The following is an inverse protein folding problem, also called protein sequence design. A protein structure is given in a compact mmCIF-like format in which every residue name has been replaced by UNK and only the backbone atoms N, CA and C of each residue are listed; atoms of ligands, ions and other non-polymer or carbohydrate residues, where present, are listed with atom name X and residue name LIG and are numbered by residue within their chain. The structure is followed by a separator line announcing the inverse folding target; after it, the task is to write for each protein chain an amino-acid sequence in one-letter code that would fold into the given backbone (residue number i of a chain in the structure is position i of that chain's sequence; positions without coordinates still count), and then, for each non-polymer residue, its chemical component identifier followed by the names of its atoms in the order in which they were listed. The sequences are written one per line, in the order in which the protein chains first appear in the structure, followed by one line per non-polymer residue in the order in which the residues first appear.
data_IF_885801022087
#
_entry.id   IF_885801022087
#
_cell.length_a   1.000
_cell.length_b   1.000
_cell.length_c   1.000
_cell.angle_alpha   90.00
_cell.angle_beta   90.00
_cell.angle_gamma   90.00
#
_symmetry.space_group_name_H-M   'P 1'
#
loop_
_entity.id
_entity.type
_entity.pdbx_description
1 polymer ?
#
# COMPACT_ATOMS: atom_id res chain seq x y z
N UNK A 1 43.32 -18.64 11.79
CA UNK A 1 43.07 -19.42 10.86
C UNK A 1 42.15 -20.52 10.56
N UNK A 2 40.64 -20.64 10.25
CA UNK A 2 40.13 -19.46 9.37
C UNK A 2 38.66 -19.18 9.60
N UNK A 3 38.26 -17.73 9.54
CA UNK A 3 37.17 -17.51 9.63
C UNK A 3 36.31 -17.47 8.30
N UNK A 4 35.57 -18.79 8.30
CA UNK A 4 34.74 -19.19 7.20
C UNK A 4 33.55 -17.74 7.17
N UNK A 5 34.05 -16.64 6.65
CA UNK A 5 32.65 -16.35 5.80
C UNK A 5 31.84 -16.82 5.14
N UNK A 6 30.59 -16.90 5.99
CA UNK A 6 29.50 -17.11 5.35
C UNK A 6 29.30 -16.28 4.17
N UNK A 7 29.23 -16.34 3.02
CA UNK A 7 28.60 -16.08 2.25
C UNK A 7 27.22 -14.79 2.29
N UNK A 8 27.60 -13.77 1.82
CA UNK A 8 26.48 -12.67 1.66
C UNK A 8 25.39 -13.05 1.74
N UNK A 9 24.29 -13.41 2.04
CA UNK A 9 23.17 -13.98 1.72
C UNK A 9 22.53 -13.52 0.17
N UNK A 10 22.73 -13.68 -1.11
CA UNK A 10 22.72 -13.12 -2.02
C UNK A 10 20.75 -12.46 -1.92
N UNK A 11 20.48 -11.29 -2.61
CA UNK A 11 20.00 -10.55 -2.72
C UNK A 11 18.60 -11.00 -3.40
N UNK A 12 19.10 -12.24 -3.92
CA UNK A 12 18.06 -12.64 -5.24
C UNK A 12 17.40 -14.15 -4.52
N UNK A 13 16.67 -14.14 -3.84
CA UNK A 13 15.28 -15.07 -3.44
C UNK A 13 14.10 -14.78 -4.31
N UNK A 14 14.46 -15.62 -5.44
CA UNK A 14 13.16 -15.76 -6.73
C UNK A 14 11.89 -15.41 -5.86
N UNK A 15 11.39 -14.82 -7.20
CA UNK A 15 9.80 -15.33 -7.41
C UNK A 15 10.24 -16.77 -8.00
N UNK A 16 9.38 -17.80 -7.15
CA UNK A 16 9.51 -18.78 -7.43
C UNK A 16 7.61 -19.18 -7.91
N UNK A 17 8.06 -19.10 -8.79
CA UNK A 17 6.73 -19.87 -9.95
C UNK A 17 7.05 -21.31 -9.52
N UNK A 18 4.96 -21.65 -9.61
CA UNK A 18 5.07 -23.21 -9.36
C UNK A 18 5.87 -23.79 -10.42
N UNK A 19 6.57 -23.16 -11.27
CA UNK A 19 7.13 -23.84 -12.96
C UNK A 19 8.49 -23.54 -13.06
N UNK A 20 8.75 -23.08 -11.73
CA UNK A 20 10.57 -23.13 -11.46
C UNK A 20 11.19 -22.03 -12.31
N UNK A 21 10.61 -20.89 -12.82
CA UNK A 21 11.07 -19.82 -13.24
C UNK A 21 11.30 -18.79 -12.32
N UNK A 22 12.89 -18.71 -11.91
CA UNK A 22 13.35 -17.62 -10.97
C UNK A 22 13.68 -16.65 -11.58
N UNK A 23 13.15 -15.23 -10.97
CA UNK A 23 13.05 -13.85 -11.70
C UNK A 23 13.16 -13.12 -10.48
N UNK A 24 14.09 -12.49 -10.63
CA UNK A 24 15.13 -11.58 -9.24
C UNK A 24 14.20 -10.29 -8.97
N UNK A 25 14.36 -9.78 -7.67
CA UNK A 25 13.35 -8.47 -7.71
C UNK A 25 14.07 -7.49 -8.87
N UNK A 26 15.42 -7.44 -8.76
CA UNK A 26 15.90 -6.41 -9.58
C UNK A 26 16.05 -6.02 -10.77
N UNK A 27 15.25 -7.00 -11.84
CA UNK A 27 15.36 -8.00 -12.85
C UNK A 27 13.39 -6.78 -13.45
N UNK A 28 12.60 -7.87 -12.18
CA UNK A 28 11.15 -7.23 -12.71
C UNK A 28 10.58 -5.66 -11.86
N UNK A 29 11.47 -4.96 -11.85
CA UNK A 29 11.21 -3.40 -10.89
C UNK A 29 11.17 -2.44 -11.85
N UNK A 30 11.82 -2.25 -12.94
CA UNK A 30 11.78 -1.65 -13.87
C UNK A 30 10.01 -1.59 -14.95
N UNK A 31 9.77 -3.38 -14.73
CA UNK A 31 8.67 -3.70 -15.48
C UNK A 31 7.29 -2.97 -14.57
N UNK A 32 7.64 -3.57 -13.02
CA UNK A 32 6.80 -2.93 -12.32
C UNK A 32 6.30 -1.42 -11.75
N UNK A 33 7.70 -0.68 -12.13
CA UNK A 33 7.21 0.63 -11.69
C UNK A 33 6.58 0.90 -13.41
N UNK A 34 6.93 0.68 -14.00
CA UNK A 34 6.22 1.04 -15.59
C UNK A 34 4.67 0.66 -15.82
N UNK A 35 4.12 -0.39 -15.51
CA UNK A 35 2.99 -0.77 -14.68
C UNK A 35 2.07 -0.28 -14.08
N UNK A 36 2.54 0.35 -12.80
CA UNK A 36 2.29 0.90 -11.92
C UNK A 36 2.17 2.59 -12.19
N UNK A 37 2.26 3.10 -13.06
CA UNK A 37 2.67 4.42 -13.63
C UNK A 37 1.52 4.89 -14.88
N UNK A 38 1.40 3.65 -15.43
CA UNK A 38 -0.12 3.10 -16.61
C UNK A 38 -1.13 2.81 -15.52
N UNK A 39 -1.02 2.51 -14.14
CA UNK A 39 -2.30 2.11 -14.13
C UNK A 39 -2.90 3.48 -12.90
N UNK A 40 -1.83 3.52 -12.35
CA UNK A 40 -1.86 5.36 -11.98
C UNK A 40 -2.20 6.09 -13.31
N UNK A 41 -1.96 6.71 -13.85
CA UNK A 41 -2.46 7.37 -14.91
C UNK A 41 -4.31 7.33 -15.37
N UNK A 42 -4.04 5.65 -15.82
CA UNK A 42 -5.33 5.35 -16.43
C UNK A 42 -6.36 5.65 -15.36
N UNK A 43 -6.19 5.54 -13.73
CA UNK A 43 -7.51 5.85 -12.92
C UNK A 43 -7.23 7.72 -12.99
N UNK A 44 -6.39 8.42 -12.32
CA UNK A 44 -6.22 9.61 -12.95
C UNK A 44 -7.04 10.07 -13.34
N UNK A 45 -6.81 9.77 -14.77
CA UNK A 45 -7.68 10.10 -15.91
C UNK A 45 -9.14 9.94 -16.04
N UNK A 46 -9.63 8.60 -15.05
CA UNK A 46 -10.89 7.90 -14.81
C UNK A 46 -11.70 9.38 -13.65
N UNK A 47 -10.98 9.42 -12.79
CA UNK A 47 -11.14 10.14 -11.88
C UNK A 47 -11.46 11.12 -12.15
N UNK A 48 -10.85 12.07 -13.23
CA UNK A 48 -10.83 13.44 -13.74
C UNK A 48 -12.09 13.14 -14.83
N UNK A 49 -12.15 12.61 -15.07
CA UNK A 49 -13.75 12.40 -15.90
C UNK A 49 -15.09 12.02 -15.51
N UNK A 50 -14.94 12.11 -14.35
CA UNK A 50 -16.30 11.75 -13.39
C UNK A 50 -15.86 13.09 -12.26
N UNK A 51 -15.09 13.69 -12.36
CA UNK A 51 -15.46 15.37 -11.78
C UNK A 51 -16.34 15.79 -12.80
N UNK A 52 -17.69 16.03 -12.38
CA UNK A 52 -18.59 17.43 -12.40
C UNK A 52 -17.60 18.28 -12.07
N UNK A 53 -17.63 19.65 -12.79
CA UNK A 53 -17.18 21.14 -12.34
C UNK A 53 -17.61 21.71 -11.18
N UNK A 54 -16.53 21.16 -9.83
CA UNK A 54 -16.34 21.66 -8.56
C UNK A 54 -15.06 21.71 -8.51
N UNK A 55 -14.64 22.82 -8.15
CA UNK A 55 -12.82 23.41 -7.52
C UNK A 55 -12.53 22.48 -6.86
N UNK A 56 -10.98 22.26 -7.25
CA UNK A 56 -10.27 21.23 -6.33
C UNK A 56 -7.91 21.74 -6.64
N UNK A 57 -7.96 23.04 -7.00
CA UNK A 57 -7.04 23.91 -6.74
C UNK A 57 -7.83 25.21 -6.41
N UNK A 58 -8.20 24.77 -5.12
CA UNK A 58 -9.00 26.00 -4.45
C UNK A 58 -8.29 27.53 -4.41
N UNK A 59 -8.69 28.22 -4.90
CA UNK A 59 -9.13 29.74 -4.49
C UNK A 59 -9.33 29.99 -3.52
N UNK A 60 -9.06 30.70 -2.42
CA UNK A 60 -9.82 30.84 -0.98
C UNK A 60 -10.44 32.30 -0.97
N UNK A 61 -9.41 33.05 -0.92
CA UNK A 61 -10.14 34.58 -1.12
C UNK A 61 -8.78 35.42 -1.96
N UNK A 62 -9.12 36.33 -2.21
CA UNK A 62 -8.01 37.32 -2.28
C UNK A 62 -7.97 38.26 -1.07
N UNK A 63 -6.71 38.76 -0.26
CA UNK A 63 -6.87 39.56 0.48
C UNK A 63 -5.69 40.36 0.38
N UNK A 64 -6.25 41.28 0.84
CA UNK A 64 -5.37 42.57 0.57
C UNK A 64 -3.73 43.03 1.66
N UNK A 65 -2.75 42.90 0.49
CA UNK A 65 -1.63 43.04 0.81
C UNK A 65 -1.25 43.89 2.20
N UNK A 66 -0.89 42.95 2.95
CA UNK A 66 -0.12 43.94 4.82
C UNK A 66 1.22 44.34 4.39
N UNK A 67 1.52 45.82 4.82
CA UNK A 67 2.57 46.20 5.13
C UNK A 67 3.60 44.78 5.65
N UNK A 68 4.77 45.02 4.87
CA UNK A 68 5.72 43.60 5.88
C UNK A 68 5.57 42.21 4.96
N UNK A 69 4.96 41.92 4.09
CA UNK A 69 5.00 40.44 3.30
C UNK A 69 5.38 40.58 1.99
N UNK A 70 6.10 39.69 1.98
CA UNK A 70 7.05 39.38 0.94
C UNK A 70 6.26 40.00 -0.83
N UNK A 71 6.48 40.98 -1.76
CA UNK A 71 6.40 41.27 -2.99
C UNK A 71 5.90 40.31 -3.79
N UNK A 72 6.64 38.99 -3.89
CA UNK A 72 6.57 38.03 -4.54
C UNK A 72 4.70 37.44 -4.93
N UNK A 73 4.51 37.75 -3.67
CA UNK A 73 3.04 36.66 -3.36
C UNK A 73 2.13 37.62 -3.72
N UNK A 74 2.36 38.96 -4.20
CA UNK A 74 1.18 39.61 -5.21
C UNK A 74 0.27 39.30 -6.29
N UNK A 75 -0.61 39.06 -6.51
CA UNK A 75 -1.15 39.03 -7.71
C UNK A 75 -1.21 40.10 -8.46
N UNK A 76 -0.70 40.26 -9.49
CA UNK A 76 -0.16 41.57 -9.87
C UNK A 76 -1.35 41.57 -11.63
N UNK A 77 -2.35 40.61 -11.26
CA UNK A 77 -3.34 40.49 -12.67
C UNK A 77 -4.79 41.09 -11.80
N UNK A 78 -5.07 40.57 -10.91
CA UNK A 78 -5.62 41.01 -9.76
C UNK A 78 -5.67 42.66 -9.73
N UNK A 79 -4.62 42.82 -8.94
CA UNK A 79 -4.12 43.78 -8.31
C UNK A 79 -4.25 45.15 -9.53
N UNK A 80 -3.54 45.00 -10.61
CA UNK A 80 -4.14 46.00 -11.71
C UNK A 80 -5.27 46.38 -12.01
N UNK A 81 -6.40 46.16 -11.44
CA UNK A 81 -7.73 46.26 -11.69
C UNK A 81 -8.35 46.62 -10.68
N UNK A 82 -7.98 47.33 -9.77
CA UNK A 82 -8.10 47.64 -8.20
C UNK A 82 -7.24 48.68 -7.49
N UNK A 83 -7.26 49.77 -6.76
CA UNK A 83 -6.38 50.47 -6.20
C UNK A 83 -5.53 49.76 -5.13
N UNK A 84 -5.77 48.59 -5.21
CA UNK A 84 -5.52 47.68 -3.69
C UNK A 84 -4.87 46.62 -4.21
N UNK A 85 -3.45 46.31 -3.70
CA UNK A 85 -2.60 44.84 -3.58
C UNK A 85 -3.12 43.99 -2.91
N UNK A 86 -3.65 43.22 -3.92
CA UNK A 86 -4.11 41.71 -3.80
C UNK A 86 -2.92 40.65 -3.54
N UNK A 87 -2.74 39.18 -2.54
CA UNK A 87 -2.18 38.13 -2.36
C UNK A 87 -3.28 37.35 -2.35
N UNK A 88 -2.79 36.20 -3.33
CA UNK A 88 -3.45 34.67 -3.45
C UNK A 88 -3.14 33.83 -2.16
N UNK A 89 -4.00 33.95 -1.29
CA UNK A 89 -4.07 33.07 -0.13
C UNK A 89 -4.36 31.86 -1.34
N UNK A 90 -3.36 30.22 -0.74
CA UNK A 90 -3.57 29.21 -1.30
C UNK A 90 -3.69 28.62 0.29
N UNK A 91 -5.21 27.85 0.39
CA UNK A 91 -5.63 27.33 1.23
C UNK A 91 -4.44 26.20 1.95
N UNK A 92 -3.48 26.21 2.74
CA UNK A 92 -3.11 25.35 3.12
C UNK A 92 -3.55 24.44 4.00
N UNK A 93 -3.97 23.00 2.96
CA UNK A 93 -4.16 21.70 3.58
C UNK A 93 -3.07 21.09 4.12
N UNK A 94 -2.70 20.67 4.98
CA UNK A 94 -1.50 20.28 5.55
C UNK A 94 -1.77 18.72 5.16
N UNK A 95 -0.26 18.44 4.29
CA UNK A 95 -0.49 17.36 3.67
C UNK A 95 -0.75 16.18 4.48
N UNK A 96 -1.41 15.29 4.15
CA UNK A 96 -1.87 14.15 4.50
C UNK A 96 -0.48 12.92 4.64
N UNK A 97 0.06 12.56 6.13
CA UNK A 97 1.18 11.27 5.76
C UNK A 97 0.53 9.84 5.64
N UNK A 98 1.15 9.32 4.33
CA UNK A 98 -0.01 8.15 4.24
C UNK A 98 1.57 7.21 4.52
N UNK A 99 1.06 6.01 5.20
CA UNK A 99 2.24 5.13 5.31
C UNK A 99 2.07 3.77 4.08
N UNK A 100 2.48 3.36 3.47
CA UNK A 100 2.55 2.43 3.23
C UNK A 100 3.67 0.63 3.41
N UNK A 101 2.86 -0.35 3.58
CA UNK A 101 3.88 -1.16 3.72
C UNK A 101 3.49 -2.67 3.03
N UNK A 102 4.31 -2.68 1.73
CA UNK A 102 4.36 -3.77 0.54
C UNK A 102 5.10 -5.00 1.82
N UNK A 103 4.14 -6.05 1.81
CA UNK A 103 4.88 -7.25 2.35
C UNK A 103 5.92 -7.91 1.30
N UNK A 104 6.81 -8.08 1.35
CA UNK A 104 7.80 -8.92 0.96
C UNK A 104 8.79 -10.33 1.15
N UNK A 105 8.29 -10.45 2.40
CA UNK A 105 8.12 -12.06 2.97
C UNK A 105 8.35 -12.85 1.87
N UNK A 106 9.00 -13.85 1.94
CA UNK A 106 9.11 -15.25 0.60
C UNK A 106 7.56 -15.89 0.89
N UNK A 107 6.99 -15.87 1.56
CA UNK A 107 5.07 -15.92 1.29
C UNK A 107 4.74 -15.44 -0.15
N UNK A 108 5.47 -14.33 -0.18
CA UNK A 108 5.07 -13.24 -1.00
C UNK A 108 5.18 -13.87 -2.49
N UNK A 109 6.42 -14.68 -2.82
CA UNK A 109 7.18 -15.08 -3.85
C UNK A 109 6.31 -16.04 -4.91
N UNK A 110 5.34 -16.27 -4.24
CA UNK A 110 4.09 -17.38 -4.91
C UNK A 110 3.55 -17.00 -5.98
N UNK A 111 3.65 -17.42 -6.96
CA UNK A 111 2.80 -17.48 -7.72
C UNK A 111 2.18 -19.05 -8.68
N UNK A 112 1.23 -19.32 -8.92
CA UNK A 112 0.22 -20.47 -9.70
C UNK A 112 0.72 -20.29 -10.60
N UNK A 113 -0.22 -21.32 -11.46
CA UNK A 113 -0.13 -21.49 -13.08
C UNK A 113 -1.21 -20.35 -13.91
N UNK A 114 -1.93 -20.08 -12.79
CA UNK A 114 -3.53 -19.00 -12.87
C UNK A 114 -2.64 -18.02 -12.87
N UNK A 115 -1.57 -17.61 -12.56
CA UNK A 115 -1.42 -16.09 -12.15
C UNK A 115 0.06 -15.72 -12.75
N UNK A 116 -0.84 -14.90 -13.56
CA UNK A 116 0.53 -13.94 -14.57
C UNK A 116 1.63 -13.85 -13.84
N UNK A 117 1.48 -12.88 -12.25
CA UNK A 117 2.29 -12.19 -11.57
C UNK A 117 1.93 -12.41 -9.86
N UNK A 118 2.98 -12.50 -9.52
CA UNK A 118 3.14 -13.29 -8.00
C UNK A 118 2.21 -12.42 -7.14
N UNK A 119 2.60 -12.80 -5.53
CA UNK A 119 1.41 -11.72 -4.61
C UNK A 119 2.38 -10.65 -4.66
N UNK A 120 3.91 -10.94 -4.67
CA UNK A 120 5.13 -9.75 -4.33
C UNK A 120 5.03 -8.60 -5.44
N UNK A 121 5.18 -9.32 -6.84
CA UNK A 121 4.95 -8.57 -8.16
C UNK A 121 3.54 -7.29 -7.83
N UNK A 122 2.62 -8.16 -7.66
CA UNK A 122 1.27 -7.35 -7.44
C UNK A 122 1.06 -6.15 -6.50
N UNK A 123 1.84 -6.60 -5.33
CA UNK A 123 1.57 -5.70 -4.03
C UNK A 123 2.53 -4.61 -4.54
N UNK A 124 3.42 -4.55 -5.18
CA UNK A 124 4.47 -3.71 -5.33
C UNK A 124 3.97 -2.84 -6.32
N UNK A 125 3.33 -3.30 -7.62
CA UNK A 125 2.52 -2.35 -8.40
C UNK A 125 1.29 -1.91 -7.66
N UNK A 126 0.80 -2.40 -7.08
CA UNK A 126 -0.41 -1.72 -6.41
C UNK A 126 0.19 -0.50 -5.25
N UNK A 127 0.85 -0.71 -4.72
CA UNK A 127 2.27 -0.22 -3.79
C UNK A 127 2.07 1.44 -4.39
N UNK A 128 3.10 1.20 -5.93
CA UNK A 128 3.81 2.45 -5.98
C UNK A 128 2.76 2.98 -7.18
N UNK A 129 1.72 2.33 -7.63
CA UNK A 129 0.39 2.95 -8.53
C UNK A 129 -0.29 3.57 -7.56
N UNK A 130 -0.60 3.58 -5.87
CA UNK A 130 -1.40 4.00 -4.75
C UNK A 130 0.17 5.35 -4.58
N UNK A 131 1.33 5.19 -4.43
CA UNK A 131 2.05 6.30 -4.15
C UNK A 131 2.31 7.19 -4.87
N UNK A 132 2.02 6.74 -6.59
CA UNK A 132 2.06 8.33 -7.23
C UNK A 132 1.00 8.68 -7.29
N UNK A 133 -0.70 8.33 -7.60
CA UNK A 133 -1.55 8.67 -7.35
C UNK A 133 -1.79 10.06 -5.84
N UNK A 134 -1.45 9.30 -4.67
CA UNK A 134 -1.24 9.93 -3.37
C UNK A 134 -0.48 11.39 -3.68
N UNK A 135 0.89 10.77 -4.19
CA UNK A 135 1.40 12.35 -4.61
C UNK A 135 1.08 13.09 -5.39
N UNK A 136 0.38 12.61 -6.59
CA UNK A 136 -0.38 13.71 -7.63
C UNK A 136 -1.71 14.52 -6.68
N UNK A 137 -1.94 13.89 -5.86
CA UNK A 137 -2.63 14.57 -4.86
C UNK A 137 -2.43 15.52 -3.67
N UNK A 138 -0.98 15.41 -3.91
CA UNK A 138 -0.53 16.23 -2.73
C UNK A 138 -0.13 15.38 -1.14
N UNK A 139 -0.06 14.46 -1.21
CA UNK A 139 0.31 13.82 -0.07
C UNK A 139 1.59 13.50 0.30
N UNK A 140 2.20 13.10 1.63
CA UNK A 140 3.42 12.48 1.88
C UNK A 140 3.39 11.27 1.63
N UNK A 141 3.96 10.48 1.26
CA UNK A 141 4.11 8.84 1.10
C UNK A 141 5.61 8.11 2.16
N UNK A 142 5.24 7.63 2.64
CA UNK A 142 6.69 6.77 3.53
C UNK A 142 6.42 4.91 3.33
N UNK A 143 7.88 4.79 3.83
CA UNK A 143 7.20 2.99 4.51
C UNK A 143 8.14 2.77 5.34
N UNK A 144 7.78 2.45 6.19
CA UNK A 144 7.58 2.63 8.00
C UNK A 144 9.22 1.33 7.78
N UNK A 145 10.03 2.32 8.51
CA UNK A 145 11.40 1.44 8.61
C UNK A 145 12.03 1.75 7.98
N UNK A 146 11.91 1.90 6.42
CA UNK A 146 12.70 1.93 5.12
C UNK A 146 12.76 3.38 4.68
N UNK A 147 11.28 4.03 4.53
CA UNK A 147 11.69 5.30 3.38
C UNK A 147 10.91 6.59 4.28
N UNK A 148 11.53 7.94 4.77
CA UNK A 148 10.42 8.24 5.56
C UNK A 148 9.72 9.40 4.85
N UNK A 149 8.64 9.95 5.51
CA UNK A 149 7.63 10.44 3.85
C UNK A 149 8.04 11.42 3.35
N UNK A 150 7.80 11.45 1.86
CA UNK A 150 7.52 12.19 0.80
C UNK A 150 6.74 12.30 -0.26
N UNK A 151 6.93 13.68 -0.69
CA UNK A 151 5.89 14.12 -1.89
C UNK A 151 6.95 14.23 -2.99
N UNK A 152 7.74 13.88 -3.12
CA UNK A 152 8.39 14.17 -4.44
C UNK A 152 8.02 13.08 -5.96
N UNK A 153 7.71 14.29 -7.01
CA UNK A 153 7.58 13.72 -8.44
C UNK A 153 8.11 12.02 -8.90
N UNK A 154 8.92 11.81 -7.99
CA UNK A 154 9.80 10.63 -8.01
C UNK A 154 9.78 9.85 -7.15
N UNK A 155 8.79 9.45 -6.18
CA UNK A 155 8.13 8.82 -5.44
C UNK A 155 8.53 7.29 -5.40
N UNK A 156 7.51 6.96 -6.60
CA UNK A 156 7.82 5.19 -7.20
C UNK A 156 9.11 5.01 -7.42
N UNK A 157 10.42 5.95 -7.87
CA UNK A 157 11.36 5.69 -8.56
C UNK A 157 12.39 5.18 -7.46
N UNK A 158 11.86 6.72 -6.08
CA UNK A 158 12.55 6.47 -5.08
C UNK A 158 11.94 5.08 -3.80
N UNK A 159 10.46 4.73 -3.55
CA UNK A 159 10.62 3.43 -3.12
C UNK A 159 10.88 2.04 -3.87
N UNK A 160 11.14 1.80 -5.02
CA UNK A 160 11.99 1.03 -5.92
C UNK A 160 13.32 0.83 -5.23
N UNK A 161 14.26 1.99 -5.10
CA UNK A 161 15.33 2.36 -4.90
C UNK A 161 15.27 2.11 -3.37
N UNK A 162 14.66 2.03 -2.75
CA UNK A 162 14.50 1.75 -1.19
C UNK A 162 14.51 0.13 -0.79
N UNK A 163 13.74 -0.07 -1.70
CA UNK A 163 13.49 -1.78 -1.36
C UNK A 163 14.53 -2.57 -1.93
N UNK A 164 14.89 -1.84 -3.52
CA UNK A 164 16.20 -2.84 -4.18
C UNK A 164 17.32 -2.66 -2.70
N UNK A 165 17.91 -1.84 -2.53
CA UNK A 165 18.53 -1.90 -1.05
C UNK A 165 18.64 -2.04 0.07
N UNK A 166 17.14 -2.95 0.52
CA UNK A 166 16.86 -3.02 1.64
C UNK A 166 17.29 -4.39 1.95
N UNK A 167 18.56 -4.66 2.72
CA UNK A 167 18.89 -5.61 3.44
C UNK A 167 18.07 -6.66 4.41
N UNK A 168 17.57 -5.54 5.07
CA UNK A 168 17.01 -6.29 6.44
C UNK A 168 16.37 -7.46 5.96
N UNK A 169 15.84 -7.82 7.24
CA UNK A 169 14.62 -9.14 7.45
C UNK A 169 13.50 -8.71 7.09
N UNK A 170 13.03 -9.64 5.74
CA UNK A 170 11.54 -9.06 5.49
C UNK A 170 10.28 -9.90 6.14
N UNK A 171 10.05 -9.38 7.27
CA UNK A 171 9.23 -9.79 8.25
C UNK A 171 7.79 -9.59 7.03
N UNK A 172 6.38 -10.71 7.49
CA UNK A 172 4.99 -10.33 6.72
C UNK A 172 4.50 -9.15 7.02
N UNK A 173 4.65 -8.94 8.49
CA UNK A 173 3.69 -7.40 9.25
C UNK A 173 5.04 -6.39 9.31
N UNK A 174 4.20 -5.23 9.19
CA UNK A 174 4.95 -4.12 9.16
C UNK A 174 5.94 -3.98 11.08
N UNK A 175 6.93 -3.23 11.06
CA UNK A 175 7.55 -3.12 12.57
C UNK A 175 6.36 -2.40 13.28
N UNK A 176 7.24 -2.49 14.74
CA UNK A 176 6.49 -1.26 15.61
C UNK A 176 7.01 0.10 14.81
N UNK A 177 6.07 1.09 14.74
CA UNK A 177 6.53 2.75 14.93
C UNK A 177 5.06 3.25 15.34
N UNK A 178 5.37 4.37 15.73
CA UNK A 178 4.01 5.25 16.32
C UNK A 178 4.30 6.37 14.98
N UNK A 179 2.57 6.16 14.47
CA UNK A 179 2.22 6.83 13.16
C UNK A 179 1.78 8.44 13.99
N UNK A 180 2.04 9.30 12.93
CA UNK A 180 1.89 11.02 13.45
C UNK A 180 0.19 10.39 13.31
N UNK A 181 -0.59 11.27 14.37
CA UNK A 181 -2.00 11.17 14.71
C UNK A 181 -2.50 11.41 13.43
N UNK A 182 -3.53 10.90 13.13
CA UNK A 182 -4.25 10.94 11.93
C UNK A 182 -3.79 10.54 10.50
N UNK A 183 -2.48 10.23 10.86
CA UNK A 183 -1.82 9.67 9.49
C UNK A 183 -2.68 8.79 8.75
N UNK A 184 -2.24 7.94 7.85
CA UNK A 184 -3.33 6.63 7.22
C UNK A 184 -2.17 5.76 6.78
N UNK A 185 -2.68 4.70 7.01
CA UNK A 185 -1.78 3.53 6.60
C UNK A 185 -2.37 2.09 6.02
N UNK A 186 -1.68 1.99 4.69
CA UNK A 186 -2.13 0.76 3.88
C UNK A 186 -0.94 -0.26 4.21
N UNK A 187 -1.55 -1.68 4.61
CA UNK A 187 -0.61 -2.87 4.61
C UNK A 187 -1.34 -3.64 4.01
N UNK A 188 0.03 -3.94 2.91
CA UNK A 188 -0.48 -4.68 1.68
C UNK A 188 0.24 -6.11 1.63
N UNK A 189 -0.46 -7.20 2.54
CA UNK A 189 0.33 -8.77 2.71
C UNK A 189 -0.90 -9.56 2.22
N UNK A 190 -0.31 -11.07 2.24
CA UNK A 190 -1.00 -12.11 2.36
C UNK A 190 -1.40 -12.22 3.36
N UNK A 191 -1.75 -11.66 4.26
CA UNK A 191 -2.42 -11.97 6.00
C UNK A 191 -2.18 -13.49 6.18
N UNK A 192 -1.35 -14.26 6.31
CA UNK A 192 -1.32 -15.97 6.53
C UNK A 192 -0.63 -15.87 8.10
N UNK A 193 0.46 -15.15 8.54
CA UNK A 193 0.54 -14.55 10.19
C UNK A 193 -1.05 -15.36 10.56
N UNK A 194 -0.63 -15.66 11.86
CA UNK A 194 -1.40 -15.61 13.38
C UNK A 194 -2.27 -14.37 13.42
N UNK A 195 -3.75 -14.68 13.56
CA UNK A 195 -4.68 -13.43 13.74
C UNK A 195 -4.27 -12.53 15.13
N UNK A 196 -3.55 -13.33 16.24
CA UNK A 196 -3.24 -12.89 17.66
C UNK A 196 -1.84 -11.85 16.81
N UNK A 197 -1.32 -12.32 16.25
CA UNK A 197 0.04 -11.03 15.64
C UNK A 197 -0.56 -9.96 14.54
N UNK A 198 -1.32 -9.89 14.41
CA UNK A 198 -2.16 -8.83 13.36
C UNK A 198 -2.70 -8.40 14.55
N UNK A 199 -3.71 -8.40 15.34
CA UNK A 199 -4.09 -8.54 16.34
C UNK A 199 -3.09 -7.10 17.00
N UNK A 200 -2.02 -7.54 17.31
CA UNK A 200 -1.08 -6.54 18.38
C UNK A 200 -0.52 -5.64 17.28
N UNK A 201 -0.60 -5.99 15.96
CA UNK A 201 0.53 -5.02 15.02
C UNK A 201 -0.88 -3.84 14.91
N UNK A 202 -2.19 -4.23 14.66
CA UNK A 202 -3.06 -3.66 14.56
C UNK A 202 -3.68 -2.30 15.55
N UNK A 203 -3.21 -3.18 16.94
CA UNK A 203 -3.25 -2.32 18.10
C UNK A 203 -2.23 -1.28 18.49
N UNK A 204 -1.21 -1.38 18.33
CA UNK A 204 0.20 -0.71 17.54
C UNK A 204 0.00 0.54 17.28
N UNK A 205 -0.31 0.10 15.72
CA UNK A 205 -0.78 1.13 14.80
C UNK A 205 -1.91 2.19 14.78
N UNK A 206 -3.12 1.49 15.22
CA UNK A 206 -4.12 2.11 15.98
C UNK A 206 -3.95 3.04 16.88
N UNK A 207 -3.00 3.05 17.98
CA UNK A 207 -3.01 3.53 19.18
C UNK A 207 -2.86 5.55 19.41
N UNK A 208 -1.97 5.63 18.06
CA UNK A 208 -1.81 7.19 18.16
C UNK A 208 -3.14 8.15 17.33
N UNK A 209 -4.33 6.97 16.64
CA UNK A 209 -5.42 7.58 16.15
C UNK A 209 -5.42 7.57 14.80
N UNK A 210 -4.30 6.55 14.50
CA UNK A 210 -4.22 6.28 12.63
C UNK A 210 -5.10 5.47 12.50
N UNK A 211 -5.89 5.72 11.69
CA UNK A 211 -6.45 4.98 10.38
C UNK A 211 -5.90 3.95 9.47
N UNK A 212 -6.79 2.55 9.05
CA UNK A 212 -5.69 2.41 7.81
C UNK A 212 -6.72 0.97 7.33
N UNK A 213 -6.22 0.92 5.89
CA UNK A 213 -6.76 -0.23 5.73
C UNK A 213 -5.98 -1.52 5.33
N UNK A 214 -5.75 -2.61 5.86
CA UNK A 214 -5.44 -4.07 5.16
C UNK A 214 -5.80 -4.49 3.92
N UNK A 215 -4.98 -4.77 2.98
CA UNK A 215 -5.46 -5.15 1.81
C UNK A 215 -4.30 -6.76 1.47
N UNK A 216 -5.21 -7.61 2.01
CA UNK A 216 -4.87 -9.25 1.01
C UNK A 216 -4.68 -9.42 0.41
N UNK A 217 -3.54 -9.64 -0.18
CA UNK A 217 -3.36 -10.58 -1.58
C UNK A 217 -3.22 -11.45 -1.73
N UNK A 218 -3.45 -12.27 -2.73
CA UNK A 218 -3.87 -13.72 -2.48
C UNK A 218 -3.91 -14.56 -3.89
N UNK A 219 -3.21 -15.41 -4.07
CA UNK A 219 -2.97 -16.09 -5.37
C UNK A 219 -4.69 -16.82 -5.49
N UNK A 220 -4.74 -17.25 -7.16
CA UNK A 220 -6.30 -18.17 -7.18
C UNK A 220 -6.13 -19.53 -6.89
N UNK A 221 -4.97 -19.81 -6.94
CA UNK A 221 -4.87 -21.24 -6.08
C UNK A 221 -5.03 -21.55 -4.73
N UNK A 222 -4.51 -19.95 -4.19
CA UNK A 222 -4.76 -20.23 -2.29
C UNK A 222 -6.31 -20.29 -1.89
N UNK A 223 -6.75 -19.58 -2.55
CA UNK A 223 -8.30 -19.55 -2.74
C UNK A 223 -9.17 -20.37 -3.49
N UNK A 224 -9.22 -21.15 -4.15
CA UNK A 224 -9.69 -21.93 -4.96
C UNK A 224 -9.39 -23.54 -4.26
N UNK A 225 -8.53 -23.75 -3.66
CA UNK A 225 -7.47 -24.98 -3.75
C UNK A 225 -7.63 -25.76 -4.62
N UNK A 226 -7.07 -25.80 -5.95
CA UNK A 226 -6.88 -26.61 -7.10
C UNK A 226 -6.88 -28.25 -7.04
N UNK A 227 -5.71 -28.56 -6.45
CA UNK A 227 -5.01 -29.53 -5.90
C UNK A 227 -5.68 -30.66 -5.33
N UNK A 228 -5.01 -32.08 -6.37
CA UNK A 228 -5.53 -33.15 -6.56
C UNK A 228 -4.53 -34.31 -6.65
N UNK A 229 -4.77 -35.61 -5.46
CA UNK A 229 -4.08 -36.63 -5.68
C UNK A 229 -3.03 -35.99 -4.63
N UNK A 230 -2.05 -36.86 -4.74
CA UNK A 230 -0.71 -36.73 -3.66
C UNK A 230 0.91 -35.53 -4.22
N UNK A 231 0.35 -34.45 -2.78
CA UNK A 231 1.12 -33.22 -3.10
C UNK A 231 1.69 -32.83 -1.89
N UNK A 232 2.76 -32.72 -1.87
CA UNK A 232 3.64 -31.81 -1.07
C UNK A 232 3.28 -30.57 -0.76
N UNK A 233 3.14 -29.40 -0.29
CA UNK A 233 3.18 -28.44 0.36
C UNK A 233 4.15 -28.34 1.27
N UNK A 234 4.96 -27.10 1.08
CA UNK A 234 6.34 -26.78 1.35
C UNK A 234 6.39 -25.35 2.26
N UNK A 235 6.53 -25.41 3.25
CA UNK A 235 6.57 -23.47 3.86
C UNK A 235 7.37 -22.95 3.41
N UNK A 236 7.19 -21.38 2.45
CA UNK A 236 8.52 -20.50 2.22
C UNK A 236 9.40 -20.55 3.45
N UNK A 237 9.11 -20.32 4.24
CA UNK A 237 9.62 -19.22 5.68
C UNK A 237 9.98 -19.97 6.91
N UNK A 238 10.48 -21.85 6.13
CA UNK A 238 10.74 -22.65 7.07
C UNK A 238 10.34 -23.72 7.94
N UNK A 239 8.78 -23.64 7.57
CA UNK A 239 7.72 -24.10 8.62
C UNK A 239 7.95 -25.67 8.31
N UNK A 240 8.33 -25.86 7.19
CA UNK A 240 8.59 -27.54 7.11
C UNK A 240 7.82 -27.95 5.52
N UNK A 241 7.55 -29.38 5.23
CA UNK A 241 7.35 -29.89 4.45
C UNK A 241 5.72 -30.39 5.02
N UNK A 242 4.26 -30.81 4.11
CA UNK A 242 3.18 -31.17 4.63
C UNK A 242 2.74 -32.20 3.46
N UNK A 243 2.90 -33.44 3.24
CA UNK A 243 2.41 -33.89 2.51
C UNK A 243 0.73 -34.66 2.49
N UNK A 244 0.09 -34.03 1.93
CA UNK A 244 -1.51 -34.38 1.28
C UNK A 244 -1.49 -35.98 0.34
N UNK A 245 -1.76 -37.16 1.27
CA UNK A 245 -2.06 -38.01 0.06
C UNK A 245 -2.87 -38.03 -0.81
N UNK A 246 -4.21 -37.45 -0.55
CA UNK A 246 -5.06 -36.72 -1.61
C UNK A 246 -5.84 -35.51 -1.63
N UNK A 247 -5.14 -34.82 -1.98
CA UNK A 247 -5.11 -33.11 -1.29
C UNK A 247 -6.36 -32.82 -1.46
N UNK A 248 -7.71 -32.91 -2.24
CA UNK A 248 -8.66 -33.01 -2.55
C UNK A 248 -9.43 -33.10 -1.62
N UNK A 249 -9.46 -34.07 -0.75
CA UNK A 249 -10.25 -34.22 0.93
C UNK A 249 -9.82 -33.06 1.34
N UNK A 250 -9.00 -31.93 1.14
CA UNK A 250 -8.60 -31.14 2.45
C UNK A 250 -9.23 -29.45 1.87
N UNK A 251 -9.85 -29.88 0.70
CA UNK A 251 -10.38 -28.54 0.04
C UNK A 251 -11.19 -27.53 0.85
N UNK A 252 -12.38 -28.25 1.52
CA UNK A 252 -13.20 -27.85 1.77
C UNK A 252 -13.08 -27.63 3.55
N UNK A 253 -12.34 -28.72 4.16
CA UNK A 253 -11.52 -27.96 5.57
C UNK A 253 -10.86 -26.87 5.38
N UNK A 254 -10.11 -26.78 4.18
CA UNK A 254 -8.96 -25.74 3.82
C UNK A 254 -9.93 -24.59 4.04
N UNK A 255 -10.81 -24.39 2.87
CA UNK A 255 -11.52 -22.66 2.59
C UNK A 255 -12.43 -22.43 3.85
N UNK A 256 -12.65 -23.93 5.16
CA UNK A 256 -13.37 -23.35 5.84
C UNK A 256 -12.20 -22.55 7.12
N UNK A 257 -11.21 -22.78 6.94
CA UNK A 257 -9.99 -22.54 7.77
C UNK A 257 -10.22 -20.94 7.02
N UNK A 258 -9.97 -20.78 5.91
CA UNK A 258 -9.53 -19.60 5.51
C UNK A 258 -10.54 -18.52 5.43
N UNK A 259 -11.51 -18.77 5.29
CA UNK A 259 -13.35 -17.88 5.65
C UNK A 259 -12.85 -17.55 7.50
N UNK A 260 -12.75 -18.60 8.38
CA UNK A 260 -12.49 -18.15 9.67
C UNK A 260 -11.42 -17.00 9.39
N UNK A 261 -10.20 -17.64 9.15
CA UNK A 261 -8.73 -16.49 9.54
C UNK A 261 -9.41 -14.86 8.76
N UNK A 262 -10.03 -15.01 7.84
CA UNK A 262 -10.41 -13.56 7.02
C UNK A 262 -11.46 -13.03 8.20
N UNK A 263 -12.41 -13.95 8.69
CA UNK A 263 -13.33 -13.01 9.28
C UNK A 263 -12.85 -12.73 10.37
N UNK A 264 -12.10 -13.22 11.32
CA UNK A 264 -11.13 -12.92 12.47
C UNK A 264 -10.63 -11.72 12.00
N UNK A 265 -9.63 -11.29 11.29
CA UNK A 265 -9.16 -10.50 10.63
C UNK A 265 -10.38 -9.28 10.52
N UNK A 266 -11.26 -9.74 9.80
CA UNK A 266 -11.90 -8.33 9.44
C UNK A 266 -12.66 -7.64 11.03
N UNK A 267 -13.12 -8.69 11.82
CA UNK A 267 -13.73 -8.30 13.24
C UNK A 267 -12.48 -7.72 14.09
N UNK A 268 -11.78 -7.93 14.00
CA UNK A 268 -10.62 -7.07 14.47
C UNK A 268 -10.50 -5.81 14.11
N UNK A 269 -9.98 -5.77 12.75
CA UNK A 269 -9.99 -4.29 11.96
C UNK A 269 -10.99 -3.38 12.06
N UNK A 270 -12.58 -4.41 12.10
CA UNK A 270 -13.62 -3.29 11.97
C UNK A 270 -13.82 -2.69 13.58
N UNK A 271 -13.48 -3.31 14.45
CA UNK A 271 -13.53 -2.76 16.22
C UNK A 271 -12.68 -1.52 15.93
N UNK A 272 -11.53 -1.25 15.40
CA UNK A 272 -10.25 -0.41 15.04
C UNK A 272 -10.97 0.62 14.09
N UNK A 273 -12.00 0.40 13.16
CA UNK A 273 -12.37 1.87 11.99
C UNK A 273 -11.56 1.32 11.22
N UNK A 274 -10.77 0.44 11.00
CA UNK A 274 -9.86 -0.10 10.05
C UNK A 274 -10.90 -1.02 9.06
N UNK A 275 -10.29 -0.82 7.65
CA UNK A 275 -10.87 -1.70 6.22
C UNK A 275 -10.42 -2.81 5.78
N UNK A 276 -10.58 -4.05 5.67
CA UNK A 276 -10.02 -5.31 5.38
C UNK A 276 -10.78 -5.55 4.39
N UNK A 277 -9.50 -6.07 3.50
CA UNK A 277 -10.11 -6.28 1.86
C UNK A 277 -9.55 -7.26 1.09
N UNK A 278 -9.85 -8.36 0.20
CA UNK A 278 -9.30 -9.12 -0.35
C UNK A 278 -9.09 -8.87 -2.01
N UNK A 279 -7.83 -8.82 -2.63
CA UNK A 279 -7.53 -8.86 -4.25
C UNK A 279 -6.58 -9.59 -4.67
N UNK A 280 -6.95 -11.11 -5.59
CA UNK A 280 -6.52 -11.93 -5.72
C UNK A 280 -6.01 -11.33 -7.29
N UNK A 281 -4.50 -12.41 -7.66
CA UNK A 281 -3.40 -11.68 -8.60
C UNK A 281 -3.79 -11.84 -10.09
N UNK A 282 -5.09 -12.52 -10.04
CA UNK A 282 -5.59 -12.62 -11.48
C UNK A 282 -6.88 -11.33 -12.02
N UNK A 283 -7.41 -10.38 -10.96
CA UNK A 283 -7.98 -9.94 -11.23
C UNK A 283 -7.19 -8.46 -11.41
N UNK A 284 -7.55 -6.90 -11.90
CA UNK A 284 -6.97 -6.04 -12.30
C UNK A 284 -6.90 -5.62 -11.13
N UNK A 285 -5.31 -4.77 -11.39
CA UNK A 285 -4.54 -4.02 -10.01
C UNK A 285 -5.68 -2.61 -10.19
N UNK A 286 -6.06 -1.93 -11.55
CA UNK A 286 -7.02 -0.66 -11.49
C UNK A 286 -8.06 -0.49 -10.06
N UNK A 287 -8.72 -2.22 -10.34
CA UNK A 287 -9.42 -2.27 -9.39
C UNK A 287 -9.56 -1.79 -8.21
N UNK A 288 -8.87 -2.88 -7.78
CA UNK A 288 -8.08 -2.68 -6.52
C UNK A 288 -7.75 -1.38 -5.95
N UNK A 289 -6.95 -0.02 -6.79
CA UNK A 289 -6.14 0.93 -6.48
C UNK A 289 -7.79 1.62 -6.45
N UNK A 290 -8.70 1.39 -7.19
CA UNK A 290 -10.13 2.33 -7.09
C UNK A 290 -10.33 2.18 -5.82
N UNK A 291 -10.84 0.90 -4.89
CA UNK A 291 -10.98 0.79 -3.67
C UNK A 291 -10.09 1.54 -2.98
N UNK A 292 -9.00 1.59 -2.68
CA UNK A 292 -7.73 1.50 -1.70
C UNK A 292 -8.04 3.35 -1.64
N UNK A 293 -8.22 3.78 -2.70
CA UNK A 293 -7.83 5.62 -2.77
C UNK A 293 -9.67 6.18 -2.70
N UNK A 294 -10.55 5.54 -2.94
CA UNK A 294 -12.05 5.36 -2.08
C UNK A 294 -12.03 5.18 -0.79
N UNK A 295 -11.62 4.31 0.07
CA UNK A 295 -11.62 4.04 1.12
C UNK A 295 -11.19 5.37 1.73
N UNK A 296 -9.92 5.59 1.65
CA UNK A 296 -9.27 6.64 1.88
C UNK A 296 -9.88 7.57 1.85
N UNK A 297 -10.60 8.36 1.03
CA UNK A 297 -11.45 9.22 0.88
C UNK A 297 -12.50 9.36 1.87
N UNK A 298 -13.35 8.36 2.04
CA UNK A 298 -14.36 7.86 3.44
C UNK A 298 -13.73 7.71 4.52
N UNK A 299 -12.34 7.57 5.03
CA UNK A 299 -11.32 7.65 6.00
C UNK A 299 -11.36 9.04 6.88
N UNK A 300 -10.89 10.40 5.49
CA UNK A 300 -10.69 11.23 5.34
C UNK A 300 -11.85 11.93 5.96
N UNK A 301 -12.64 11.93 5.69
CA UNK A 301 -14.65 12.19 5.44
C UNK A 301 -14.79 12.41 7.26
N UNK A 302 -14.47 10.93 7.78
CA UNK A 302 -15.13 10.64 9.34
C UNK A 302 -14.00 11.41 10.40
N UNK A 303 -12.61 11.32 9.89
CA UNK A 303 -11.46 12.09 11.03
C UNK A 303 -11.79 13.59 10.77
N UNK A 304 -12.11 14.29 9.94
CA UNK A 304 -12.84 15.79 9.84
C UNK A 304 -14.11 15.89 10.54
N UNK A 305 -14.98 15.54 10.80
CA UNK A 305 -16.48 15.80 11.64
C UNK A 305 -15.41 15.37 12.79
N UNK A 306 -14.83 14.65 13.21
CA UNK A 306 -14.83 14.63 14.60
C UNK A 306 -13.48 15.53 14.75
N UNK A 307 -12.41 16.31 14.24
CA UNK A 307 -11.54 17.12 14.84
C UNK A 307 -12.56 18.61 14.76
N UNK A 308 -13.54 19.12 14.05
CA UNK A 308 -14.48 19.66 14.04
C UNK A 308 -15.69 19.75 15.14
N UNK A 309 -15.30 18.90 15.80
CA UNK A 309 -16.64 19.24 17.24
C UNK A 309 -15.79 18.78 18.57
N UNK A 310 -14.76 18.72 18.56
CA UNK A 310 -13.84 18.94 19.19
C UNK A 310 -12.90 20.19 19.93
N UNK A 311 -13.37 20.99 19.01
CA UNK A 311 -12.88 22.49 18.97
C UNK A 311 -13.56 23.47 19.58
#
# INVERSE_FOLDING_TARGET
MADARKPAMQEIEAVRRADGESRSLAAALPRLVLEARRIAANVIHGLHGRRRAGTGENFWQYRRFVSGEAAQNVDWRRSARDDHLYVREREWEAAHTVWLWPDRSPSMAFASRAARDSKLERALVVTFALAELLVAGGERVGIPGLMAPSASRGIVDKMAQAILHDHATRASLPPHFVPSPLSEIVVVSDFWSPVAEIGHMLAGLSASGAHGILLQVVDPAEESFPYAGRIEFIEPEGGGTITAGRAETWAKDYVARVAAHRDAIREDAGKLGWLFSTHRTDRSAAEVLLFLHGGMAVAKGAGRIVAERGA
#
